data_IF_113886207932
#
_entry.id   IF_113886207932
#
_cell.length_a   1.000
_cell.length_b   1.000
_cell.length_c   1.000
_cell.angle_alpha   90.00
_cell.angle_beta   90.00
_cell.angle_gamma   90.00
#
_symmetry.space_group_name_H-M   'P 1'
#
loop_
_entity.id
_entity.type
_entity.pdbx_description
1 polymer ?
#
# COMPACT_ATOMS: atom_id res chain seq x y z
N UNK A 1 0.73 -19.36 10.01
CA UNK A 1 2.36 -19.25 10.08
C UNK A 1 2.24 -19.61 8.34
N UNK A 2 2.40 -18.70 7.60
CA UNK A 2 3.15 -19.01 5.99
C UNK A 2 4.72 -20.13 6.37
N UNK A 3 4.46 -21.22 6.19
CA UNK A 3 5.60 -22.30 6.38
C UNK A 3 6.93 -22.04 4.96
N UNK A 4 7.68 -21.98 5.57
CA UNK A 4 9.30 -22.08 4.95
C UNK A 4 9.18 -22.69 3.66
N UNK A 5 8.52 -23.69 3.27
CA UNK A 5 8.58 -24.64 1.80
C UNK A 5 8.12 -23.59 0.48
N UNK A 6 7.40 -22.79 0.59
CA UNK A 6 6.81 -22.09 -0.16
C UNK A 6 8.16 -21.00 -0.49
N UNK A 7 8.69 -20.51 0.31
CA UNK A 7 10.03 -19.52 0.47
C UNK A 7 11.51 -19.78 -0.20
N UNK A 8 11.36 -21.59 0.10
CA UNK A 8 12.63 -22.04 -0.56
C UNK A 8 12.24 -22.51 -1.71
N UNK A 9 11.38 -23.01 -2.39
CA UNK A 9 11.06 -22.66 -3.93
C UNK A 9 10.79 -21.60 -4.94
N UNK A 10 10.24 -20.66 -3.75
CA UNK A 10 10.20 -19.39 -4.73
C UNK A 10 11.91 -19.01 -4.63
N UNK A 11 13.14 -19.10 -3.67
CA UNK A 11 14.23 -18.88 -3.40
C UNK A 11 15.05 -19.47 -4.73
N UNK A 12 15.17 -21.00 -4.34
CA UNK A 12 15.86 -21.60 -5.74
C UNK A 12 15.47 -21.77 -7.20
N UNK A 13 13.96 -21.01 -7.56
CA UNK A 13 13.89 -21.50 -8.80
C UNK A 13 14.42 -20.04 -9.42
N UNK A 14 14.65 -19.01 -8.66
CA UNK A 14 15.38 -17.69 -9.24
C UNK A 14 16.84 -17.92 -9.16
N UNK A 15 17.43 -18.54 -8.35
CA UNK A 15 18.81 -18.29 -7.66
C UNK A 15 19.54 -19.07 -9.42
N UNK A 16 18.79 -20.61 -9.25
CA UNK A 16 19.68 -21.28 -10.61
C UNK A 16 19.02 -20.65 -11.65
N UNK A 17 18.27 -19.68 -11.81
CA UNK A 17 18.41 -18.84 -13.28
C UNK A 17 19.35 -17.72 -13.33
N UNK A 18 19.49 -17.09 -12.21
CA UNK A 18 20.52 -16.09 -11.85
C UNK A 18 22.16 -16.01 -12.01
N UNK A 19 22.37 -17.82 -11.81
CA UNK A 19 23.65 -18.56 -11.78
C UNK A 19 24.02 -18.76 -13.15
N UNK A 20 23.05 -19.30 -14.19
CA UNK A 20 22.95 -19.29 -15.59
C UNK A 20 23.25 -18.42 -16.09
N UNK A 21 22.85 -17.21 -16.01
CA UNK A 21 22.80 -16.13 -17.19
C UNK A 21 24.06 -14.96 -16.69
N UNK A 22 25.07 -15.39 -16.74
CA UNK A 22 25.89 -13.83 -16.46
C UNK A 22 25.84 -13.04 -17.37
N UNK A 23 25.33 -11.59 -17.26
CA UNK A 23 24.96 -10.71 -18.11
C UNK A 23 24.66 -9.35 -17.04
N UNK A 24 25.32 -8.42 -17.64
CA UNK A 24 25.38 -7.04 -16.69
C UNK A 24 24.02 -6.02 -16.54
N UNK A 25 22.87 -6.40 -17.01
CA UNK A 25 21.68 -6.40 -16.96
C UNK A 25 21.09 -6.95 -15.69
N UNK A 26 21.53 -7.53 -15.27
CA UNK A 26 21.15 -8.24 -13.58
C UNK A 26 21.50 -7.03 -12.42
N UNK A 27 22.09 -5.78 -12.71
CA UNK A 27 22.16 -4.83 -11.65
C UNK A 27 21.19 -3.86 -11.49
N UNK A 28 20.29 -3.63 -12.57
CA UNK A 28 18.90 -2.89 -12.35
C UNK A 28 17.66 -3.68 -11.42
N UNK A 29 17.87 -5.35 -12.03
CA UNK A 29 16.81 -5.89 -10.98
C UNK A 29 16.99 -6.52 -9.52
N UNK A 30 18.38 -5.91 -9.22
CA UNK A 30 19.30 -6.17 -8.39
C UNK A 30 18.37 -5.23 -6.87
N UNK A 31 18.15 -4.27 -6.92
CA UNK A 31 17.45 -3.32 -6.63
C UNK A 31 16.17 -3.83 -6.27
N UNK A 32 15.50 -4.46 -7.38
CA UNK A 32 14.38 -4.00 -6.96
C UNK A 32 13.71 -5.79 -6.25
N UNK A 33 15.00 -7.11 -6.58
CA UNK A 33 14.71 -7.84 -5.51
C UNK A 33 15.13 -7.49 -3.89
N UNK A 34 16.14 -6.75 -3.38
CA UNK A 34 16.32 -5.88 -2.30
C UNK A 34 15.22 -5.64 -1.85
N UNK A 35 14.65 -4.56 -2.74
CA UNK A 35 13.62 -3.98 -2.39
C UNK A 35 11.65 -4.82 -1.92
N UNK A 36 12.13 -5.81 -2.31
CA UNK A 36 10.81 -7.17 -2.28
C UNK A 36 11.39 -8.02 -0.84
N UNK A 37 12.70 -8.04 -1.02
CA UNK A 37 13.27 -8.64 0.32
C UNK A 37 13.25 -7.67 1.23
N UNK A 38 13.72 -6.41 1.88
CA UNK A 38 13.47 -5.58 2.66
C UNK A 38 11.40 -5.72 3.17
N UNK A 39 11.13 -5.29 2.33
CA UNK A 39 9.45 -5.18 2.35
C UNK A 39 8.83 -7.33 3.13
N UNK A 40 9.27 -7.81 2.63
CA UNK A 40 9.00 -9.54 3.38
C UNK A 40 9.98 -9.53 4.96
N UNK A 41 10.95 -8.43 5.05
CA UNK A 41 11.45 -8.01 5.94
C UNK A 41 10.57 -7.59 6.82
N UNK A 42 10.10 -6.77 6.86
CA UNK A 42 9.12 -5.64 7.54
C UNK A 42 8.22 -6.99 7.51
N UNK A 43 7.23 -8.13 6.94
CA UNK A 43 6.39 -8.67 7.50
C UNK A 43 6.65 -9.52 8.41
N UNK A 44 7.68 -10.04 8.48
CA UNK A 44 8.20 -10.51 9.47
C UNK A 44 9.31 -9.97 10.94
N UNK A 45 9.05 -8.79 10.56
CA UNK A 45 10.38 -8.26 11.53
C UNK A 45 9.87 -6.69 11.40
N UNK A 46 8.64 -6.54 11.96
CA UNK A 46 8.60 -5.05 11.68
C UNK A 46 9.13 -3.79 11.68
N UNK A 47 10.05 -3.68 12.24
CA UNK A 47 11.13 -2.79 12.79
C UNK A 47 12.16 -2.58 12.37
N UNK A 48 12.59 -2.44 10.99
CA UNK A 48 14.00 -2.54 10.44
C UNK A 48 13.70 -1.09 8.90
N UNK A 49 12.25 -1.35 8.15
CA UNK A 49 12.13 -0.19 6.63
C UNK A 49 11.36 0.51 7.18
N UNK A 50 9.91 0.63 7.71
CA UNK A 50 9.59 1.28 8.40
C UNK A 50 9.54 2.56 9.25
N UNK A 51 10.74 2.09 10.12
CA UNK A 51 11.59 3.14 10.19
C UNK A 51 12.87 4.02 9.96
N UNK A 52 12.89 3.93 8.58
CA UNK A 52 13.79 4.45 7.90
C UNK A 52 13.60 5.56 7.70
N UNK A 53 14.63 6.75 7.46
CA UNK A 53 14.34 8.23 7.64
C UNK A 53 13.77 8.55 6.21
N UNK A 54 14.59 7.58 5.12
CA UNK A 54 14.85 7.86 3.86
C UNK A 54 13.33 7.70 2.83
N UNK A 55 13.20 8.33 2.98
CA UNK A 55 11.40 8.81 1.55
C UNK A 55 11.76 8.02 0.61
N UNK A 56 12.87 7.73 -0.18
CA UNK A 56 13.05 6.87 -0.87
C UNK A 56 12.75 5.80 -0.79
N UNK A 57 13.44 5.07 0.77
CA UNK A 57 12.91 3.71 0.91
C UNK A 57 11.44 3.28 1.46
N UNK A 58 10.72 4.34 1.69
CA UNK A 58 9.52 4.70 1.90
C UNK A 58 8.52 4.60 0.98
N UNK A 59 8.91 5.46 -0.29
CA UNK A 59 8.55 4.44 -1.46
C UNK A 59 9.08 3.16 -2.14
N UNK A 60 9.62 2.70 -1.81
CA UNK A 60 10.36 1.51 -1.83
C UNK A 60 9.35 0.49 -1.42
N UNK A 61 9.41 0.55 0.07
CA UNK A 61 8.36 -0.30 0.85
C UNK A 61 6.85 -0.12 0.43
N UNK A 62 6.35 1.30 0.09
CA UNK A 62 5.01 1.06 -0.49
C UNK A 62 4.69 0.23 -1.65
N UNK A 63 5.84 0.05 -2.83
CA UNK A 63 6.15 -0.61 -3.80
C UNK A 63 5.86 -2.18 -3.61
N UNK A 64 7.02 -2.49 -2.78
CA UNK A 64 6.85 -4.06 -2.34
C UNK A 64 5.96 -4.04 -1.55
N UNK A 65 5.09 -3.33 -0.54
CA UNK A 65 3.35 -4.07 -0.15
C UNK A 65 2.89 -4.08 -1.61
N UNK A 66 2.23 -3.27 -2.60
CA UNK A 66 2.04 -3.59 -3.78
C UNK A 66 1.87 -5.18 -4.12
N UNK A 67 3.21 -5.30 -4.60
CA UNK A 67 3.79 -6.47 -4.85
C UNK A 67 3.65 -7.85 -4.44
N UNK A 68 3.81 -7.60 -2.87
CA UNK A 68 3.17 -8.47 -2.38
C UNK A 68 1.74 -8.91 -2.35
N UNK A 69 0.90 -7.99 -2.18
CA UNK A 69 -0.89 -8.40 -2.13
C UNK A 69 -1.23 -8.41 -3.73
N UNK A 70 -0.16 -8.59 -5.09
CA UNK A 70 -0.24 -8.97 -5.91
C UNK A 70 -0.06 -10.10 -5.98
N UNK A 71 1.28 -10.77 -5.72
CA UNK A 71 1.69 -12.18 -5.58
C UNK A 71 0.54 -13.07 -4.88
N UNK A 72 0.41 -12.45 -3.99
CA UNK A 72 -0.46 -13.01 -2.70
C UNK A 72 -1.93 -13.28 -3.31
N UNK A 73 -2.77 -12.31 -4.23
CA UNK A 73 -3.90 -12.22 -4.74
C UNK A 73 -4.51 -10.85 -3.81
N UNK A 74 -5.22 -9.80 -4.25
CA UNK A 74 -5.33 -8.38 -3.42
C UNK A 74 -6.50 -8.97 -2.56
N UNK A 75 -7.57 -10.04 -2.42
CA UNK A 75 -8.85 -10.08 -1.27
C UNK A 75 -7.56 -11.72 -0.55
N UNK A 76 -6.64 -12.14 -0.89
CA UNK A 76 -6.23 -13.11 0.04
C UNK A 76 -5.18 -11.97 1.03
N UNK A 77 -4.66 -10.96 0.67
CA UNK A 77 -4.21 -9.87 1.32
C UNK A 77 -5.14 -9.05 2.38
N UNK A 78 -6.29 -9.41 2.16
CA UNK A 78 -6.67 -8.29 3.38
C UNK A 78 -6.52 -8.58 4.36
N UNK A 79 -6.33 -9.48 4.95
CA UNK A 79 -6.08 -9.41 6.90
C UNK A 79 -4.74 -8.71 6.87
N UNK A 80 -3.73 -8.93 5.80
CA UNK A 80 -2.75 -8.26 6.00
C UNK A 80 -2.11 -6.52 5.84
N UNK A 81 -3.40 -6.63 5.26
CA UNK A 81 -3.79 -4.39 4.41
C UNK A 81 -4.45 -4.31 5.51
N UNK A 82 -5.81 -4.84 6.11
CA UNK A 82 -5.91 -4.59 7.34
C UNK A 82 -5.00 -3.98 9.18
N UNK A 83 -4.18 -4.98 8.86
CA UNK A 83 -3.28 -5.49 10.41
C UNK A 83 -2.50 -4.14 9.70
N UNK A 84 -1.48 -4.16 9.00
CA UNK A 84 -0.75 -2.61 7.97
C UNK A 84 -1.23 -1.62 8.14
N UNK A 85 -2.89 -1.07 7.99
CA UNK A 85 -3.23 0.23 8.29
C UNK A 85 -3.51 0.37 9.80
N UNK A 86 -3.58 -0.47 10.52
CA UNK A 86 -4.09 -0.29 12.16
C UNK A 86 -2.14 -0.17 12.98
N UNK A 87 -1.58 -0.62 12.10
CA UNK A 87 0.32 -0.16 12.78
C UNK A 87 -0.16 1.12 13.60
N UNK A 88 0.72 0.85 14.40
CA UNK A 88 1.53 1.94 15.37
C UNK A 88 2.08 2.88 14.26
N UNK A 89 3.06 2.60 13.62
CA UNK A 89 4.08 3.07 12.74
C UNK A 89 3.19 3.50 11.17
N UNK A 90 3.26 5.09 11.38
CA UNK A 90 2.75 6.05 10.25
C UNK A 90 3.56 5.95 9.31
N UNK A 91 4.44 5.51 8.62
CA UNK A 91 5.42 4.85 7.67
C UNK A 91 4.98 3.01 6.96
N UNK A 92 4.53 2.61 7.91
CA UNK A 92 3.71 1.38 8.01
C UNK A 92 2.23 1.41 7.14
N UNK A 93 1.60 1.99 7.42
CA UNK A 93 0.44 2.87 7.31
C UNK A 93 0.33 2.94 5.81
N UNK A 94 1.04 4.39 6.09
CA UNK A 94 1.19 5.36 4.47
C UNK A 94 1.76 4.10 3.49
N UNK A 95 2.42 2.89 3.49
CA UNK A 95 2.96 2.22 2.92
C UNK A 95 1.85 1.17 1.69
N UNK A 96 0.84 1.02 2.98
CA UNK A 96 -0.20 0.76 2.55
C UNK A 96 -1.18 1.62 1.34
N UNK A 97 -1.34 3.02 1.99
CA UNK A 97 -2.66 3.35 1.25
C UNK A 97 -1.82 4.09 0.14
N UNK A 98 -0.32 4.15 -0.21
CA UNK A 98 0.04 4.84 -1.19
C UNK A 98 -0.01 4.04 -2.15
N UNK A 99 0.90 2.34 -1.71
CA UNK A 99 1.10 1.39 -2.66
C UNK A 99 0.15 1.00 -3.24
N UNK A 100 -0.82 0.58 -2.72
CA UNK A 100 -2.21 0.43 -3.49
C UNK A 100 -2.41 1.19 -4.75
N UNK A 101 -2.47 2.48 -4.22
CA UNK A 101 -2.90 3.45 -5.43
C UNK A 101 -2.46 3.14 -7.11
N UNK A 102 -3.22 3.40 -7.90
CA UNK A 102 -5.27 3.78 -7.74
C UNK A 102 -5.61 2.62 -7.35
N UNK A 103 -6.19 2.78 -5.80
CA UNK A 103 -6.64 1.27 -5.54
C UNK A 103 -7.79 0.48 -6.37
N UNK A 104 -8.74 0.83 -6.84
CA UNK A 104 -9.85 0.22 -8.05
C UNK A 104 -8.93 0.08 -9.15
N UNK A 105 -7.92 0.19 -9.46
CA UNK A 105 -7.52 -0.55 -10.57
C UNK A 105 -6.73 -1.60 -10.47
N UNK A 106 -6.51 -1.81 -8.81
CA UNK A 106 -6.15 -3.47 -8.55
C UNK A 106 -7.31 -4.98 -8.69
N UNK A 107 -7.21 -5.80 -9.01
CA UNK A 107 -8.18 -7.03 -8.77
C UNK A 107 -8.57 -6.98 -7.12
N UNK A 108 -9.78 -7.37 -6.93
CA UNK A 108 -10.63 -7.58 -6.04
C UNK A 108 -11.59 -5.97 -6.14
N UNK A 109 -10.58 -5.01 -5.84
CA UNK A 109 -10.78 -3.33 -5.46
C UNK A 109 -11.29 -3.03 -6.45
N UNK A 110 -11.56 -3.30 -7.81
CA UNK A 110 -11.77 -3.03 -9.03
C UNK A 110 -13.59 -3.00 -8.99
N UNK A 111 -13.94 -4.59 -8.89
CA UNK A 111 -15.29 -5.44 -8.23
C UNK A 111 -15.98 -4.44 -7.20
N UNK A 112 -15.01 -4.30 -6.60
CA UNK A 112 -15.77 -3.94 -4.76
C UNK A 112 -14.92 -2.32 -4.65
N UNK A 113 -15.35 -1.39 -5.47
CA UNK A 113 -14.72 -0.56 -5.04
C UNK A 113 -14.85 0.30 -3.26
N UNK A 114 -16.15 -0.12 -2.71
CA UNK A 114 -16.44 0.35 -1.44
C UNK A 114 -15.57 -0.43 -0.08
N UNK A 115 -15.05 -1.52 -1.09
CA UNK A 115 -13.64 -2.34 0.21
C UNK A 115 -12.35 -1.41 0.24
N UNK A 116 -11.98 -0.68 -0.92
CA UNK A 116 -11.30 0.73 -0.69
C UNK A 116 -11.25 1.87 -0.11
N UNK A 117 -12.60 2.09 -0.70
CA UNK A 117 -13.08 3.46 0.12
C UNK A 117 -12.80 3.20 1.81
N UNK A 118 -13.86 2.37 2.42
CA UNK A 118 -14.30 2.15 3.56
C UNK A 118 -12.57 2.40 4.36
N UNK A 119 -11.81 1.37 4.31
CA UNK A 119 -10.60 0.62 4.48
C UNK A 119 -9.36 2.47 4.02
N UNK A 120 -9.92 3.26 3.13
CA UNK A 120 -8.89 4.27 3.32
C UNK A 120 -9.89 6.16 4.52
N UNK A 121 -11.22 5.50 4.72
CA UNK A 121 -11.95 6.77 5.11
C UNK A 121 -11.81 6.47 6.69
N UNK A 122 -11.40 5.16 7.01
CA UNK A 122 -11.28 4.76 8.60
C UNK A 122 -10.05 5.36 8.84
N UNK A 123 -8.94 5.92 7.55
CA UNK A 123 -7.46 6.78 7.94
C UNK A 123 -7.82 8.38 8.25
N UNK A 124 -8.73 9.07 7.72
CA UNK A 124 -9.28 10.14 7.40
C UNK A 124 -9.05 11.20 8.12
N UNK A 125 -8.80 10.40 9.88
CA UNK A 125 -8.30 11.27 11.47
C UNK A 125 -7.15 10.72 11.60
N UNK A 126 -6.42 10.00 10.05
CA UNK A 126 -4.92 9.86 10.87
C UNK A 126 -4.65 10.82 11.40
N UNK A 127 -3.38 10.95 12.94
CA UNK A 127 -2.28 11.66 13.69
C UNK A 127 -1.48 12.10 12.17
N UNK A 128 -0.96 11.22 11.68
CA UNK A 128 0.25 11.51 10.76
C UNK A 128 -0.25 12.11 9.27
N UNK A 129 0.32 13.77 9.35
CA UNK A 129 -0.16 14.71 7.82
C UNK A 129 0.21 13.82 6.65
N UNK A 130 1.71 12.71 6.85
CA UNK A 130 2.11 12.05 5.67
C UNK A 130 1.13 10.48 5.48
N UNK A 131 0.54 10.45 6.52
CA UNK A 131 -0.22 9.37 5.83
C UNK A 131 -1.60 10.19 5.73
N UNK A 132 -2.38 11.07 5.87
CA UNK A 132 -3.67 11.75 5.47
C UNK A 132 -3.36 12.51 4.22
N UNK A 133 -2.23 12.84 3.63
CA UNK A 133 -2.28 13.43 2.39
C UNK A 133 -2.21 11.91 1.41
N UNK A 134 -1.56 10.92 1.97
CA UNK A 134 -1.78 9.61 0.73
C UNK A 134 -3.42 9.02 0.37
N UNK A 135 -4.13 9.30 2.00
CA UNK A 135 -5.17 9.25 1.88
C UNK A 135 -6.36 9.56 0.91
N UNK A 136 -5.83 11.29 1.08
CA UNK A 136 -6.56 12.07 0.76
C UNK A 136 -6.38 12.40 -0.97
N UNK A 137 -5.46 11.55 -1.11
CA UNK A 137 -5.04 11.33 -2.61
C UNK A 137 -5.55 10.38 -3.45
N UNK A 138 -5.61 8.86 -2.55
CA UNK A 138 -6.09 7.59 -2.94
C UNK A 138 -7.54 8.04 -3.09
N UNK A 139 -8.25 8.56 -2.31
CA UNK A 139 -9.77 8.81 -2.48
C UNK A 139 -10.04 9.57 -3.55
N UNK A 140 -9.06 11.09 -3.84
CA UNK A 140 -9.36 11.22 -5.08
C UNK A 140 -9.06 10.80 -6.51
N UNK A 141 -8.25 9.66 -6.22
CA UNK A 141 -7.91 9.08 -7.33
C UNK A 141 -8.97 8.10 -7.76
N UNK A 142 -9.66 7.37 -7.07
CA UNK A 142 -10.76 6.88 -6.81
C UNK A 142 -12.12 7.68 -7.41
N UNK A 143 -11.73 9.05 -6.68
CA UNK A 143 -13.10 9.87 -7.10
C UNK A 143 -13.24 10.48 -8.90
N UNK A 144 -12.10 9.99 -9.58
CA UNK A 144 -12.23 10.54 -11.25
C UNK A 144 -13.33 9.19 -12.00
N UNK A 145 -13.17 8.20 -11.05
CA UNK A 145 -14.04 6.69 -11.73
C UNK A 145 -15.10 6.76 -11.02
N UNK A 146 -14.93 6.60 -9.44
CA UNK A 146 -16.19 6.39 -8.83
C UNK A 146 -16.79 7.49 -7.94
N UNK A 147 -17.25 8.88 -8.92
CA UNK A 147 -17.67 10.03 -7.92
C UNK A 147 -18.62 9.97 -7.15
N UNK A 148 -19.31 9.18 -7.50
CA UNK A 148 -20.46 9.09 -6.86
C UNK A 148 -20.68 8.31 -5.25
N UNK A 149 -19.53 7.47 -5.24
CA UNK A 149 -19.28 6.57 -4.12
C UNK A 149 -18.56 7.30 -3.48
N UNK A 150 -17.38 8.23 -3.72
CA UNK A 150 -16.81 9.25 -3.16
C UNK A 150 -17.43 10.25 -2.41
N UNK A 151 -18.72 10.62 -3.40
CA UNK A 151 -19.68 11.73 -2.88
C UNK A 151 -20.15 11.66 -1.56
N UNK A 152 -20.92 10.09 -1.65
CA UNK A 152 -21.88 9.63 -0.57
C UNK A 152 -20.80 9.51 0.56
N UNK A 153 -19.85 8.59 0.60
CA UNK A 153 -18.93 8.58 1.44
C UNK A 153 -18.32 9.84 2.50
N UNK A 154 -17.87 11.15 1.48
CA UNK A 154 -17.91 12.55 2.23
C UNK A 154 -19.07 13.06 2.50
N UNK A 155 -20.38 13.01 2.28
CA UNK A 155 -21.17 13.84 2.89
C UNK A 155 -21.53 13.22 4.12
N UNK A 156 -20.95 11.88 4.77
CA UNK A 156 -21.43 11.45 5.55
C UNK A 156 -20.57 11.92 6.57
N UNK A 157 -18.94 12.53 6.50
CA UNK A 157 -18.15 12.97 7.06
C UNK A 157 -18.46 14.21 8.26
N UNK A 158 -18.26 14.40 9.09
CA UNK A 158 -18.05 15.47 10.19
C UNK A 158 -16.85 15.71 10.30
N UNK A 159 -17.09 17.46 9.94
CA UNK A 159 -15.76 18.38 9.70
C UNK A 159 -15.40 18.75 10.63
N UNK A 160 -15.04 17.99 11.89
CA UNK A 160 -14.97 18.35 13.15
C UNK A 160 -13.05 18.95 13.21
N UNK A 161 -12.24 18.22 12.35
CA UNK A 161 -11.60 18.28 13.49
C UNK A 161 -10.20 19.01 11.87
N UNK A 162 -8.91 19.38 12.36
CA UNK A 162 -7.90 19.80 11.49
C UNK A 162 -7.91 18.70 10.47
N UNK A 163 -7.30 17.61 10.85
CA UNK A 163 -6.89 16.20 10.24
C UNK A 163 -7.90 15.67 9.10
N UNK A 164 -9.48 15.61 9.43
CA UNK A 164 -10.44 15.36 8.37
C UNK A 164 -10.68 16.08 7.53
N UNK A 165 -10.21 17.58 7.79
CA UNK A 165 -10.90 18.62 6.61
C UNK A 165 -9.10 18.91 5.83
N UNK A 166 -8.27 18.24 5.92
CA UNK A 166 -7.32 18.24 5.19
C UNK A 166 -7.10 16.77 4.46
N UNK A 167 -8.04 16.18 4.95
CA UNK A 167 -8.26 15.10 3.84
C UNK A 167 -9.56 15.43 2.82
N UNK A 168 -10.21 15.38 3.39
CA UNK A 168 -11.30 15.88 2.75
C UNK A 168 -11.60 16.80 1.61
N UNK A 169 -10.95 18.12 1.58
CA UNK A 169 -9.91 18.96 0.64
C UNK A 169 -9.24 18.02 -0.53
N UNK A 170 -8.44 17.12 -0.10
CA UNK A 170 -7.79 16.59 -1.39
C UNK A 170 -8.68 15.44 -1.85
N UNK A 171 -9.58 14.79 -1.36
CA UNK A 171 -10.47 13.65 -2.01
C UNK A 171 -11.75 14.32 -2.46
N UNK A 172 -12.50 15.74 -1.94
CA UNK A 172 -13.39 16.18 -2.89
C UNK A 172 -13.12 17.23 -3.68
N UNK A 173 -11.77 17.62 -4.63
CA UNK A 173 -11.36 17.81 -5.73
C UNK A 173 -11.77 17.76 -7.09
N UNK A 174 -12.60 16.59 -6.87
CA UNK A 174 -12.74 16.44 -8.14
C UNK A 174 -14.59 15.38 -8.09
N UNK A 175 -15.02 15.47 -7.04
CA UNK A 175 -16.71 15.42 -6.27
C UNK A 175 -17.41 16.74 -6.67
N UNK A 176 -18.59 16.90 -7.39
CA UNK A 176 -19.41 17.98 -7.71
C UNK A 176 -20.58 17.84 -7.19
#
# INVERSE_FOLDING_TARGET
MFTDKVLQEVFCSTYDTAEQIGKPAAFADRTAYFVVYLALLDLQNPYTVSNDDNWRVQEILAKSFDEFCKKKGYENAIPIIDEWLKNSNPNTRRAVTEGLRIWTSRPYFKENPMEAIERLADLREDSSAYVRKSVGNALRDISKKYPELIKTELDSWKLESKEINQVYKLANKFVK
#
